data_IF_534813497728
#
_entry.id   IF_534813497728
#
_cell.length_a   1.000
_cell.length_b   1.000
_cell.length_c   1.000
_cell.angle_alpha   90.00
_cell.angle_beta   90.00
_cell.angle_gamma   90.00
#
_symmetry.space_group_name_H-M   'P 1'
#
loop_
_entity.id
_entity.type
_entity.pdbx_description
1 polymer ?
#
# COMPACT_ATOMS: atom_id res chain seq x y z
N UNK A 1 6.72 -33.52 4.17
CA UNK A 1 6.00 -32.88 3.21
C UNK A 1 5.47 -34.41 1.90
N UNK A 2 4.82 -34.60 1.58
CA UNK A 2 4.64 -34.75 0.11
C UNK A 2 4.84 -34.84 -0.83
N UNK A 3 5.90 -35.04 -1.95
CA UNK A 3 5.94 -34.28 -2.98
C UNK A 3 4.80 -33.71 -3.64
N UNK A 4 3.61 -34.39 -3.55
CA UNK A 4 2.40 -33.92 -4.44
C UNK A 4 1.98 -32.54 -3.43
N UNK A 5 1.95 -32.71 -2.41
CA UNK A 5 1.17 -31.17 -1.39
C UNK A 5 2.55 -30.03 -1.58
N UNK A 6 3.52 -30.71 -1.95
CA UNK A 6 4.99 -29.18 -2.52
C UNK A 6 4.58 -28.83 -3.57
N UNK A 7 3.97 -29.81 -4.46
CA UNK A 7 3.99 -29.11 -5.90
C UNK A 7 2.63 -28.24 -5.90
N UNK A 8 1.67 -29.14 -5.16
CA UNK A 8 0.25 -27.80 -5.07
C UNK A 8 0.38 -26.92 -4.45
N UNK A 9 1.32 -26.76 -3.72
CA UNK A 9 1.33 -25.61 -2.96
C UNK A 9 2.58 -24.28 -3.66
N UNK A 10 3.16 -24.48 -4.40
CA UNK A 10 4.19 -23.96 -5.21
C UNK A 10 3.12 -23.47 -6.54
N UNK A 11 2.46 -24.29 -6.99
CA UNK A 11 1.29 -23.93 -8.25
C UNK A 11 0.54 -23.00 -7.34
N UNK A 12 -0.42 -23.23 -6.94
CA UNK A 12 -1.27 -22.51 -6.06
C UNK A 12 -0.70 -20.90 -5.53
N UNK A 13 -0.07 -20.37 -5.12
CA UNK A 13 1.06 -19.65 -4.47
C UNK A 13 1.31 -18.70 -5.87
N UNK A 14 2.15 -19.49 -6.98
CA UNK A 14 2.58 -18.86 -7.77
C UNK A 14 1.32 -18.45 -8.66
N UNK A 15 0.21 -19.21 -8.72
CA UNK A 15 -0.69 -19.12 -9.66
C UNK A 15 -1.66 -17.71 -9.64
N UNK A 16 -1.76 -17.80 -7.84
CA UNK A 16 -2.22 -16.36 -7.11
C UNK A 16 -1.41 -14.82 -7.29
N UNK A 17 -0.45 -15.37 -7.24
CA UNK A 17 0.80 -14.21 -7.39
C UNK A 17 0.84 -13.60 -8.93
N UNK A 18 0.62 -14.67 -10.09
CA UNK A 18 0.49 -14.28 -11.23
C UNK A 18 -1.04 -13.08 -11.70
N UNK A 19 -1.78 -14.08 -10.89
CA UNK A 19 -3.53 -13.57 -10.88
C UNK A 19 -3.55 -12.00 -10.35
N UNK A 20 -3.33 -11.69 -8.96
CA UNK A 20 -2.82 -10.42 -8.74
C UNK A 20 -2.37 -9.66 -9.40
N UNK A 21 -1.10 -10.20 -9.94
CA UNK A 21 -0.49 -9.32 -10.57
C UNK A 21 -0.86 -8.54 -12.27
N UNK A 22 -1.55 -9.69 -12.43
CA UNK A 22 -2.35 -9.82 -13.95
C UNK A 22 -3.45 -8.72 -13.96
N UNK A 23 -4.05 -8.34 -12.61
CA UNK A 23 -5.37 -7.51 -12.81
C UNK A 23 -4.17 -5.81 -11.91
N UNK A 24 -5.52 -5.53 -11.40
CA UNK A 24 -5.07 -3.98 -10.72
C UNK A 24 -5.50 -4.17 -8.85
N UNK A 25 -5.82 -5.76 -8.22
CA UNK A 25 -5.94 -5.59 -7.43
C UNK A 25 -5.13 -5.64 -6.14
N UNK A 26 -3.51 -6.01 -7.08
CA UNK A 26 -2.06 -5.71 -6.24
C UNK A 26 -2.17 -4.26 -5.64
N UNK A 27 -2.15 -3.55 -6.78
CA UNK A 27 -2.66 -1.97 -6.53
C UNK A 27 -3.11 -1.65 -4.66
N UNK A 28 -4.16 -2.81 -4.06
CA UNK A 28 -4.84 -2.26 -2.87
C UNK A 28 -3.41 -2.27 -1.75
N UNK A 29 -2.79 -2.94 -1.98
CA UNK A 29 -1.16 -3.76 -1.26
C UNK A 29 0.09 -3.29 -1.40
N UNK A 30 0.43 -3.17 -2.52
CA UNK A 30 1.78 -2.77 -3.20
C UNK A 30 2.01 -2.05 -4.07
N UNK A 31 3.13 -1.20 -4.31
CA UNK A 31 3.31 -0.03 -5.14
C UNK A 31 3.48 -0.57 -6.42
N UNK A 32 3.45 0.33 -7.30
CA UNK A 32 2.77 -0.07 -9.17
C UNK A 32 4.17 -0.80 -9.31
N UNK A 33 5.11 -0.37 -9.06
CA UNK A 33 6.48 -0.77 -9.73
C UNK A 33 6.60 -2.36 -8.67
N UNK A 34 5.80 -2.91 -8.03
CA UNK A 34 5.89 -4.45 -7.58
C UNK A 34 5.47 -5.54 -8.41
N UNK A 35 4.80 -4.89 -9.73
CA UNK A 35 4.15 -5.86 -10.60
C UNK A 35 5.10 -6.66 -11.26
N UNK A 36 5.74 -6.03 -11.27
CA UNK A 36 6.72 -7.11 -11.78
C UNK A 36 7.68 -8.44 -11.47
N UNK A 37 8.38 -7.62 -9.91
CA UNK A 37 8.87 -8.87 -8.91
C UNK A 37 7.57 -9.91 -8.47
N UNK A 38 6.26 -9.62 -8.60
CA UNK A 38 5.16 -10.51 -8.29
C UNK A 38 5.17 -11.14 -9.25
N UNK A 39 5.24 -10.77 -10.91
CA UNK A 39 5.41 -11.54 -11.58
C UNK A 39 6.42 -12.57 -11.79
N UNK A 40 7.58 -12.22 -11.93
CA UNK A 40 8.66 -13.21 -11.62
C UNK A 40 9.21 -13.91 -10.47
N UNK A 41 8.32 -13.97 -9.14
CA UNK A 41 8.51 -14.31 -8.23
C UNK A 41 6.94 -15.94 -8.56
N UNK A 42 5.92 -15.25 -9.10
CA UNK A 42 4.67 -15.94 -9.31
C UNK A 42 4.97 -17.41 -10.42
N UNK A 43 6.19 -16.76 -11.40
CA UNK A 43 6.41 -17.30 -12.78
C UNK A 43 7.49 -18.40 -12.15
N UNK A 44 8.49 -17.82 -11.40
CA UNK A 44 9.42 -19.06 -10.50
C UNK A 44 8.54 -19.45 -10.00
N UNK A 45 7.99 -19.86 -8.92
CA UNK A 45 6.94 -21.01 -8.13
C UNK A 45 6.46 -21.57 -9.20
N UNK A 46 5.62 -21.47 -10.45
CA UNK A 46 4.89 -22.22 -11.05
C UNK A 46 6.14 -23.07 -11.64
N UNK A 47 6.93 -22.72 -12.15
CA UNK A 47 8.57 -22.99 -12.71
C UNK A 47 8.78 -24.40 -11.97
N UNK A 48 9.03 -23.63 -10.93
CA UNK A 48 9.66 -24.88 -10.19
C UNK A 48 8.76 -25.96 -9.66
N UNK A 49 7.26 -26.01 -9.71
CA UNK A 49 6.73 -26.84 -9.22
C UNK A 49 6.67 -27.71 -10.62
N UNK A 50 6.67 -27.29 -11.82
CA UNK A 50 6.48 -27.99 -13.04
C UNK A 50 7.75 -28.79 -13.25
N UNK A 51 9.44 -28.17 -12.80
CA UNK A 51 10.18 -28.53 -12.83
C UNK A 51 10.03 -29.60 -11.24
N UNK A 52 9.82 -29.67 -10.63
CA UNK A 52 9.78 -30.91 -9.77
C UNK A 52 8.84 -32.15 -9.91
N UNK A 53 7.66 -31.81 -11.09
CA UNK A 53 6.76 -33.05 -11.31
C UNK A 53 7.41 -33.45 -12.63
N UNK A 54 8.08 -33.21 -13.46
CA UNK A 54 9.42 -33.70 -14.60
C UNK A 54 10.35 -34.24 -13.89
N UNK A 55 10.62 -34.17 -12.82
CA UNK A 55 12.15 -34.92 -11.72
C UNK A 55 11.57 -36.21 -11.26
N UNK A 56 10.08 -36.79 -12.01
CA UNK A 56 9.83 -38.36 -11.57
C UNK A 56 11.38 -38.94 -11.75
N UNK A 57 12.03 -39.31 -10.84
CA UNK A 57 13.54 -40.39 -10.50
C UNK A 57 12.70 -41.41 -10.37
N UNK A 58 12.85 -42.41 -11.15
CA UNK A 58 12.90 -44.06 -11.09
C UNK A 58 13.17 -43.97 -9.42
N UNK A 59 12.17 -44.55 -9.01
CA UNK A 59 12.54 -45.29 -7.50
C UNK A 59 13.51 -46.52 -7.76
N UNK A 60 15.03 -46.15 -7.90
CA UNK A 60 15.60 -47.55 -7.61
C UNK A 60 14.77 -48.39 -6.81
N UNK A 61 14.07 -49.64 -7.38
CA UNK A 61 14.03 -50.59 -7.29
C UNK A 61 15.26 -51.37 -7.01
N UNK A 62 15.75 -51.45 -5.60
CA UNK A 62 17.23 -52.43 -5.57
C UNK A 62 17.64 -51.68 -4.17
N UNK A 63 17.66 -51.85 -3.22
CA UNK A 63 18.30 -51.82 -1.72
C UNK A 63 18.02 -52.93 -0.90
N UNK A 64 18.79 -54.06 -0.69
CA UNK A 64 18.30 -55.01 0.19
C UNK A 64 18.23 -54.12 1.54
N UNK A 65 17.62 -54.95 2.19
CA UNK A 65 17.84 -54.90 3.70
C UNK A 65 19.16 -54.57 5.24
N UNK A 66 19.67 -53.54 5.03
CA UNK A 66 20.36 -54.04 5.70
C UNK A 66 20.23 -52.52 6.91
N UNK A 67 19.16 -52.80 8.11
CA UNK A 67 19.14 -51.86 8.90
C UNK A 67 20.66 -52.34 9.57
N UNK A 68 21.05 -50.57 10.59
CA UNK A 68 20.66 -50.84 12.10
C UNK A 68 19.51 -49.85 12.89
N UNK A 69 19.23 -50.16 14.05
CA UNK A 69 18.33 -49.43 14.45
C UNK A 69 18.89 -48.14 14.74
N UNK A 70 17.71 -47.20 13.80
CA UNK A 70 17.63 -45.91 13.86
C UNK A 70 15.88 -45.63 13.65
N UNK A 71 15.14 -44.83 14.47
CA UNK A 71 14.00 -44.62 14.32
C UNK A 71 13.90 -43.59 12.77
N UNK A 72 12.51 -44.29 12.43
CA UNK A 72 11.94 -43.49 10.91
C UNK A 72 11.74 -42.16 11.54
N UNK A 73 12.67 -40.69 10.86
CA UNK A 73 12.27 -39.86 10.72
C UNK A 73 11.34 -39.45 10.09
N UNK A 74 9.91 -39.80 10.77
CA UNK A 74 8.73 -39.32 9.60
C UNK A 74 8.69 -38.00 9.56
N UNK A 75 9.30 -37.68 8.72
CA UNK A 75 8.84 -36.11 8.49
C UNK A 75 7.21 -35.51 8.33
N UNK A 76 6.47 -36.01 9.34
CA UNK A 76 5.21 -35.55 9.78
C UNK A 76 5.37 -33.70 9.68
N UNK A 77 4.97 -33.68 8.48
CA UNK A 77 4.97 -31.86 9.06
C UNK A 77 3.60 -31.61 9.35
N UNK A 78 4.23 -31.23 10.68
CA UNK A 78 2.44 -30.89 11.97
C UNK A 78 1.61 -30.06 11.06
N UNK A 79 0.29 -31.11 11.40
CA UNK A 79 -1.01 -30.63 10.51
C UNK A 79 -1.59 -29.20 11.02
N UNK A 80 -0.47 -28.70 12.16
CA UNK A 80 0.10 -26.79 12.19
C UNK A 80 0.18 -26.48 11.30
N UNK A 81 1.19 -26.82 10.01
CA UNK A 81 1.46 -26.33 8.90
C UNK A 81 0.54 -26.22 7.83
N UNK A 82 -0.95 -26.71 8.02
CA UNK A 82 -1.75 -26.25 6.71
C UNK A 82 -2.83 -24.92 7.33
N UNK A 83 -2.51 -24.85 8.78
CA UNK A 83 -3.13 -22.97 9.34
C UNK A 83 -2.49 -21.95 8.27
N UNK A 84 -0.67 -22.34 7.89
CA UNK A 84 -0.31 -21.47 7.41
C UNK A 84 -0.87 -21.00 5.90
N UNK A 85 -1.92 -22.22 5.52
CA UNK A 85 -2.75 -21.96 4.30
C UNK A 85 -4.01 -21.31 3.80
N UNK A 86 -4.31 -20.88 5.94
CA UNK A 86 -5.86 -20.19 6.31
C UNK A 86 -5.41 -18.44 5.23
N UNK A 87 -4.51 -17.90 6.02
CA UNK A 87 -4.63 -16.69 6.06
C UNK A 87 -4.30 -16.67 3.90
N UNK A 88 -3.52 -17.42 3.49
CA UNK A 88 -3.59 -17.40 1.82
C UNK A 88 -5.09 -17.32 0.87
N UNK A 89 -5.55 -18.50 1.85
CA UNK A 89 -6.71 -18.85 1.15
C UNK A 89 -7.73 -17.70 1.62
N UNK A 90 -7.98 -17.39 2.87
CA UNK A 90 -8.95 -15.78 3.36
C UNK A 90 -8.21 -14.93 2.47
N UNK A 91 -6.91 -14.35 1.86
CA UNK A 91 -7.08 -13.11 0.70
C UNK A 91 -7.34 -13.57 -0.25
N UNK A 92 -7.39 -14.61 -1.05
CA UNK A 92 -7.70 -15.15 -2.08
C UNK A 92 -9.23 -15.10 -2.02
N UNK A 93 -10.34 -15.46 -1.21
CA UNK A 93 -11.27 -15.91 -1.40
C UNK A 93 -12.25 -14.24 -1.01
N UNK A 94 -11.31 -13.52 0.01
CA UNK A 94 -11.88 -11.71 0.34
C UNK A 94 -11.00 -10.86 0.29
N UNK A 95 -10.92 -10.19 -1.13
CA UNK A 95 -10.17 -9.50 -1.47
C UNK A 95 -10.47 -8.25 -0.27
N UNK A 96 -9.15 -7.32 0.63
CA UNK A 96 -10.01 -7.13 1.95
C UNK A 96 -9.81 -5.38 1.21
N UNK A 97 -10.41 -4.58 1.25
CA UNK A 97 -10.46 -3.25 0.94
C UNK A 97 -9.28 -2.82 1.02
N UNK A 98 -8.82 -1.51 0.35
CA UNK A 98 -7.53 -0.51 0.54
C UNK A 98 -7.56 -0.21 2.05
N UNK A 99 -6.93 0.31 2.40
CA UNK A 99 -6.39 1.19 3.36
C UNK A 99 -7.21 2.53 3.09
N UNK A 100 -8.38 2.78 4.49
CA UNK A 100 -9.06 4.28 4.48
C UNK A 100 -9.27 4.32 5.50
N UNK A 101 -10.44 5.53 5.89
CA UNK A 101 -10.70 6.49 7.27
C UNK A 101 -9.93 5.81 8.23
N UNK A 102 -10.41 4.42 8.67
CA UNK A 102 -10.05 4.39 9.76
C UNK A 102 -9.12 3.59 10.41
N UNK A 103 -7.85 3.30 9.19
CA UNK A 103 -6.68 3.28 9.09
C UNK A 103 -6.05 5.02 9.70
N UNK A 104 -6.16 5.68 8.55
CA UNK A 104 -5.98 7.10 8.58
C UNK A 104 -6.05 7.79 10.04
N UNK A 105 -6.88 7.55 10.74
CA UNK A 105 -7.57 7.75 11.99
C UNK A 105 -6.29 7.29 12.71
N UNK A 106 -5.98 6.12 12.79
CA UNK A 106 -5.47 5.30 14.12
C UNK A 106 -3.67 5.79 14.08
N UNK A 107 -3.44 5.62 12.48
CA UNK A 107 -2.21 6.26 11.98
C UNK A 107 -1.46 7.54 12.38
N UNK A 108 -0.66 8.03 13.15
CA UNK A 108 0.81 9.11 12.73
C UNK A 108 0.68 9.21 12.02
N UNK A 109 -0.19 11.13 11.86
CA UNK A 109 0.44 11.84 10.83
C UNK A 109 1.88 11.49 9.99
N UNK A 110 2.28 11.17 8.60
CA UNK A 110 3.34 11.60 8.35
C UNK A 110 4.41 11.97 8.92
N UNK A 111 5.50 12.15 9.22
CA UNK A 111 6.23 13.59 10.22
C UNK A 111 6.63 13.39 8.80
N UNK A 112 6.77 14.87 8.55
CA UNK A 112 7.90 15.49 7.64
C UNK A 112 9.24 15.08 8.39
N UNK A 113 10.13 14.61 6.75
CA UNK A 113 11.76 14.63 7.81
C UNK A 113 12.27 15.30 8.51
N UNK A 114 12.44 15.17 9.81
CA UNK A 114 13.07 16.65 10.43
C UNK A 114 14.10 17.17 9.60
N UNK A 115 14.16 18.97 9.53
CA UNK A 115 15.36 19.66 8.84
C UNK A 115 16.43 18.83 7.96
N UNK A 116 15.93 18.40 6.48
CA UNK A 116 16.72 18.00 5.50
C UNK A 116 18.21 18.30 5.14
N UNK A 117 19.37 17.58 5.73
CA UNK A 117 20.64 17.89 5.40
C UNK A 117 20.54 18.90 4.53
N UNK A 118 20.05 18.83 3.57
CA UNK A 118 20.49 19.54 2.32
C UNK A 118 19.23 20.96 2.01
N UNK A 119 19.62 21.95 1.60
CA UNK A 119 18.87 22.59 0.98
C UNK A 119 17.52 21.59 0.18
N UNK A 120 16.06 21.69 0.32
CA UNK A 120 15.18 21.30 -0.17
C UNK A 120 14.65 22.33 -1.35
N UNK A 121 15.34 22.31 -2.54
CA UNK A 121 15.01 23.20 -3.83
C UNK A 121 13.69 22.42 -4.26
N UNK A 122 12.87 22.84 -3.83
CA UNK A 122 11.57 22.88 -4.61
C UNK A 122 11.36 23.24 -5.89
N UNK A 123 10.66 22.70 -6.99
CA UNK A 123 10.14 22.99 -8.13
C UNK A 123 9.39 24.35 -8.14
N UNK A 124 9.40 24.82 -9.36
CA UNK A 124 8.21 26.27 -9.20
C UNK A 124 7.08 25.71 -9.42
N UNK A 125 6.23 26.40 -8.52
CA UNK A 125 4.62 26.12 -8.93
C UNK A 125 4.11 26.57 -10.38
N UNK A 126 3.26 25.04 -10.97
CA UNK A 126 2.55 26.07 -12.48
C UNK A 126 1.85 27.12 -11.98
N UNK A 127 1.99 27.87 -13.03
CA UNK A 127 0.76 29.08 -13.04
C UNK A 127 -0.65 29.03 -13.33
N UNK A 128 -1.24 27.58 -13.64
CA UNK A 128 -2.54 27.43 -13.16
C UNK A 128 -2.88 27.31 -12.21
N UNK A 129 -4.52 28.07 -12.63
CA UNK A 129 -5.17 28.33 -10.76
C UNK A 129 -6.51 27.89 -11.51
N UNK A 130 -7.03 26.90 -10.39
CA UNK A 130 -6.31 26.23 -9.46
C UNK A 130 -4.88 25.47 -9.64
N UNK A 131 -3.76 25.39 -9.24
CA UNK A 131 -2.54 24.87 -8.81
C UNK A 131 -2.92 23.14 -8.57
N UNK A 132 -2.48 22.53 -9.21
CA UNK A 132 -2.93 21.20 -8.89
C UNK A 132 -1.41 20.48 -8.00
N UNK A 133 -1.73 20.19 -7.38
CA UNK A 133 -0.92 19.59 -6.20
C UNK A 133 -1.29 17.84 -5.69
N UNK A 134 -0.04 17.66 -5.32
CA UNK A 134 -0.10 16.48 -4.68
C UNK A 134 -0.23 16.78 -2.89
N UNK A 135 -0.40 15.77 -2.04
CA UNK A 135 -0.83 16.06 -1.14
C UNK A 135 0.42 16.22 -0.26
N UNK A 136 1.68 15.53 -0.70
CA UNK A 136 2.89 15.40 0.01
C UNK A 136 3.72 16.59 -0.48
N UNK A 137 3.58 17.58 -2.10
CA UNK A 137 3.69 18.49 -2.34
C UNK A 137 3.45 19.68 -1.69
N UNK A 138 2.13 19.85 -1.16
CA UNK A 138 1.51 20.35 0.17
C UNK A 138 2.31 20.39 1.44
N UNK A 139 2.08 19.50 1.86
CA UNK A 139 2.91 19.07 3.02
C UNK A 139 4.38 19.88 3.29
N UNK A 140 5.12 18.96 2.31
CA UNK A 140 6.58 19.49 2.37
C UNK A 140 6.44 20.98 2.26
N UNK A 141 5.83 21.98 1.19
CA UNK A 141 6.33 23.03 0.99
C UNK A 141 5.48 24.11 1.86
N UNK A 142 4.57 23.74 3.32
CA UNK A 142 3.73 24.25 4.24
C UNK A 142 4.83 24.03 4.90
N UNK A 143 6.11 22.73 5.41
CA UNK A 143 7.18 22.83 6.41
C UNK A 143 7.86 23.42 6.01
N UNK A 144 8.55 23.93 4.76
CA UNK A 144 10.02 24.47 4.82
C UNK A 144 9.54 25.65 3.51
N UNK A 145 8.53 26.12 3.45
CA UNK A 145 8.42 26.98 2.20
C UNK A 145 6.96 27.40 1.66
N UNK A 146 6.17 27.73 2.94
CA UNK A 146 4.94 27.96 2.85
C UNK A 146 4.49 29.28 1.99
N UNK A 147 5.73 30.07 2.15
CA UNK A 147 5.20 31.47 0.96
C UNK A 147 5.16 30.79 -0.33
N UNK A 148 5.41 30.26 -0.80
CA UNK A 148 5.17 29.51 -2.19
C UNK A 148 3.73 29.57 -2.14
N UNK A 149 3.03 28.81 -1.07
CA UNK A 149 1.22 28.20 -1.36
C UNK A 149 0.49 30.01 -1.12
N UNK A 150 1.06 30.72 -0.72
CA UNK A 150 0.20 31.91 -0.39
C UNK A 150 0.19 32.33 -1.66
N UNK A 151 -1.56 32.94 -1.18
CA UNK A 151 -2.36 33.45 -2.82
C UNK A 151 -2.39 32.53 -3.41
N UNK A 152 -2.71 31.49 -3.47
CA UNK A 152 -2.50 30.63 -4.61
C UNK A 152 -3.74 29.59 -4.40
N UNK A 153 -4.49 29.35 -5.38
CA UNK A 153 -5.73 28.82 -5.29
C UNK A 153 -5.15 27.02 -5.40
N UNK A 154 -5.27 26.21 -4.60
CA UNK A 154 -4.87 24.96 -4.67
C UNK A 154 -6.00 23.72 -5.09
N UNK A 155 -5.59 22.98 -5.69
CA UNK A 155 -5.98 21.65 -6.40
C UNK A 155 -5.22 20.25 -5.81
N UNK A 156 -6.21 20.08 -4.78
CA UNK A 156 -5.89 18.74 -3.98
C UNK A 156 -6.50 17.50 -4.56
N UNK A 157 -6.04 16.33 -4.58
CA UNK A 157 -7.23 15.08 -4.37
C UNK A 157 -6.75 13.89 -3.49
N UNK A 158 -7.85 13.47 -2.29
CA UNK A 158 -7.72 12.58 -1.62
C UNK A 158 -8.85 12.27 -1.30
N UNK A 159 -9.06 11.25 -0.29
CA UNK A 159 -10.37 10.87 0.13
C UNK A 159 -10.56 11.60 1.58
N UNK A 160 -11.42 11.46 1.86
CA UNK A 160 -11.91 12.23 3.76
C UNK A 160 -12.04 11.32 4.53
N UNK A 161 -11.35 11.99 5.46
CA UNK A 161 -11.00 10.99 6.67
C UNK A 161 -11.28 12.01 7.95
N UNK A 162 -11.43 11.66 9.08
CA UNK A 162 -12.20 12.32 10.34
C UNK A 162 -11.03 11.87 11.43
N UNK A 163 -10.94 13.06 12.30
CA UNK A 163 -9.91 12.80 14.03
C UNK A 163 -10.72 12.98 14.96
N UNK A 164 -10.63 12.39 15.67
CA UNK A 164 -11.45 12.14 17.31
C UNK A 164 -11.72 13.44 17.89
N UNK A 165 -11.56 14.62 17.25
CA UNK A 165 -12.11 16.32 17.61
C UNK A 165 -13.58 16.04 16.54
N UNK A 166 -13.50 15.36 14.97
CA UNK A 166 -14.87 15.66 14.18
C UNK A 166 -13.69 16.71 13.05
N UNK A 167 -12.88 17.42 12.87
CA UNK A 167 -11.92 18.23 12.17
C UNK A 167 -12.03 16.89 11.16
N UNK A 168 -12.03 17.49 9.77
CA UNK A 168 -11.69 16.53 8.74
C UNK A 168 -10.62 16.35 7.58
N UNK A 169 -10.57 15.85 6.79
CA UNK A 169 -9.01 15.91 6.16
C UNK A 169 -8.87 15.16 4.73
N UNK A 170 -8.69 16.22 3.60
CA UNK A 170 -8.25 15.55 2.53
C UNK A 170 -7.08 14.72 3.06
N UNK A 171 -6.95 13.31 2.90
CA UNK A 171 -6.31 12.40 2.87
C UNK A 171 -5.43 11.40 2.12
N UNK A 172 -4.44 10.82 1.65
CA UNK A 172 -4.00 9.87 1.34
C UNK A 172 -2.74 8.90 1.86
N UNK A 173 -2.61 8.05 1.59
CA UNK A 173 -1.39 7.18 1.75
C UNK A 173 -0.14 7.06 0.71
N UNK A 174 0.60 7.67 1.47
CA UNK A 174 2.21 7.17 0.61
C UNK A 174 2.58 5.95 0.82
N UNK A 175 3.03 5.07 -0.05
CA UNK A 175 3.89 3.63 -0.15
C UNK A 175 5.00 3.89 -0.48
N UNK A 176 5.89 2.99 -0.16
CA UNK A 176 7.22 2.43 -0.82
C UNK A 176 7.43 1.83 -1.60
N UNK A 177 6.97 -0.04 -0.56
CA UNK A 177 6.86 -0.92 -1.30
C UNK A 177 5.32 -1.67 -1.11
N UNK A 178 4.96 -1.34 -0.04
CA UNK A 178 3.72 -2.33 0.74
C UNK A 178 3.13 -1.85 1.50
N UNK A 179 2.02 -1.98 1.89
CA UNK A 179 0.95 -1.84 2.94
C UNK A 179 1.18 -1.35 4.16
N UNK A 180 2.35 -2.21 4.77
CA UNK A 180 3.32 -2.34 5.67
C UNK A 180 3.86 -0.76 6.00
N UNK A 181 4.33 -0.51 5.07
CA UNK A 181 5.01 0.76 5.08
C UNK A 181 4.54 1.98 4.57
N UNK A 182 2.75 1.98 4.56
CA UNK A 182 2.12 3.03 3.57
C UNK A 182 2.66 4.35 5.31
N UNK A 183 2.68 5.28 4.97
CA UNK A 183 2.85 6.63 5.47
C UNK A 183 1.18 7.28 5.03
N UNK A 184 0.67 8.23 6.56
CA UNK A 184 -0.18 8.97 6.43
C UNK A 184 -0.18 10.11 5.94
N UNK A 185 -0.60 11.13 4.70
CA UNK A 185 -0.63 12.31 4.41
C UNK A 185 -2.12 13.23 5.03
N UNK A 186 -1.90 13.98 5.24
CA UNK A 186 -3.21 14.40 5.71
C UNK A 186 -3.05 16.18 5.75
N UNK A 187 -4.14 17.22 4.96
CA UNK A 187 -4.32 18.51 4.81
C UNK A 187 -5.95 18.33 5.67
N UNK A 188 -5.73 19.14 6.70
CA UNK A 188 -6.82 19.72 7.49
C UNK A 188 -8.03 20.84 6.83
N UNK A 189 -9.18 20.54 6.14
CA UNK A 189 -9.95 21.18 5.21
C UNK A 189 -11.06 21.62 6.08
N UNK A 190 -11.15 23.53 6.26
CA UNK A 190 -11.92 23.99 6.70
C UNK A 190 -12.64 24.79 6.13
N UNK A 191 -13.57 25.33 6.62
CA UNK A 191 -14.63 26.10 5.41
C UNK A 191 -15.81 25.47 4.69
N UNK A 192 -15.60 24.15 4.94
CA UNK A 192 -16.89 23.72 4.27
C UNK A 192 -17.42 22.22 4.50
N UNK A 193 -18.30 21.68 4.81
CA UNK A 193 -19.38 20.59 5.31
C UNK A 193 -18.44 19.34 5.18
N UNK A 194 -18.21 18.48 5.92
CA UNK A 194 -17.54 17.02 5.58
C UNK A 194 -18.29 16.15 4.71
N UNK A 195 -17.73 15.65 3.55
CA UNK A 195 -18.12 14.24 3.05
C UNK A 195 -18.46 13.39 3.72
N UNK A 196 -18.92 12.08 3.78
CA UNK A 196 -19.12 10.63 3.74
C UNK A 196 -17.53 10.65 4.29
N UNK A 197 -16.78 10.00 4.99
CA UNK A 197 -15.70 9.33 5.16
C UNK A 197 -15.27 8.31 4.12
N UNK A 198 -13.91 8.27 3.56
CA UNK A 198 -13.92 6.83 2.72
C UNK A 198 -14.31 7.69 1.09
N UNK A 199 -14.83 8.76 1.27
CA UNK A 199 -15.10 9.07 0.07
C UNK A 199 -14.13 9.99 -0.50
N UNK A 200 -13.70 10.35 -2.05
CA UNK A 200 -13.02 10.19 -2.64
C UNK A 200 -13.38 11.96 -3.07
N UNK A 201 -12.55 12.44 -3.04
CA UNK A 201 -12.64 14.24 -2.87
C UNK A 201 -11.74 15.01 -4.11
N UNK A 202 -11.68 15.54 -4.67
CA UNK A 202 -11.07 16.94 -5.77
C UNK A 202 -11.70 18.26 -4.76
N UNK A 203 -10.90 18.79 -3.77
CA UNK A 203 -10.62 19.90 -3.49
C UNK A 203 -9.98 21.02 -3.74
N UNK A 204 -10.90 21.88 -4.06
CA UNK A 204 -10.06 23.75 -4.12
C UNK A 204 -9.67 24.25 -3.20
N UNK A 205 -9.04 25.16 -2.55
CA UNK A 205 -9.03 25.83 -1.47
C UNK A 205 -7.64 26.73 -1.35
N UNK A 206 -7.78 27.33 -0.11
CA UNK A 206 -6.41 28.39 -0.04
C UNK A 206 -5.71 27.83 0.71
N UNK A 207 -4.42 27.93 1.10
CA UNK A 207 -3.58 27.39 1.87
C UNK A 207 -3.35 28.05 3.29
N UNK A 208 -3.51 28.18 4.87
CA UNK A 208 -3.82 28.62 5.59
C UNK A 208 -2.22 28.88 5.82
N UNK A 209 -1.59 30.30 6.25
CA UNK A 209 -0.27 30.76 6.43
C UNK A 209 -0.10 30.00 7.68
N UNK A 210 1.26 29.71 8.16
CA UNK A 210 1.60 29.88 9.11
C UNK A 210 1.21 27.99 9.76
N UNK A 211 0.11 26.96 8.90
CA UNK A 211 0.01 25.63 9.12
C UNK A 211 0.99 24.90 8.60
N UNK A 212 0.97 23.98 9.28
CA UNK A 212 2.16 22.87 8.68
C UNK A 212 3.53 22.81 9.07
N UNK A 213 4.20 23.79 9.36
CA UNK A 213 5.40 24.10 9.69
C UNK A 213 6.33 23.51 10.44
N UNK A 214 7.24 23.21 9.92
CA UNK A 214 8.18 22.18 10.66
C UNK A 214 7.24 20.75 10.91
N UNK A 215 6.69 20.29 10.02
CA UNK A 215 5.64 18.95 9.77
C UNK A 215 5.28 18.50 10.75
N UNK A 216 5.06 18.88 12.16
CA UNK A 216 4.60 18.58 13.41
C UNK A 216 3.21 18.44 13.43
N UNK A 217 2.08 19.53 12.98
CA UNK A 217 0.87 19.09 12.57
C UNK A 217 0.33 19.13 11.28
N UNK A 218 -0.95 18.63 10.47
CA UNK A 218 -0.58 18.70 9.34
C UNK A 218 -1.23 20.25 8.83
N UNK A 219 -0.71 20.63 7.35
CA UNK A 219 -1.35 22.22 6.87
C UNK A 219 -2.88 22.43 6.77
N UNK A 220 -3.19 23.50 6.89
CA UNK A 220 -4.93 23.96 7.02
C UNK A 220 -5.02 24.27 5.14
N UNK A 221 -6.05 24.05 4.51
CA UNK A 221 -6.70 24.84 3.61
C UNK A 221 -8.04 25.04 3.95
N UNK A 222 -8.44 26.10 3.51
CA UNK A 222 -9.74 26.74 3.38
C UNK A 222 -10.41 26.53 2.75
N UNK A 223 -11.55 25.50 1.83
CA UNK A 223 -12.10 25.01 1.14
C UNK A 223 -13.13 25.77 0.46
N UNK A 224 -12.95 26.18 -0.51
CA UNK A 224 -13.94 26.84 -1.74
C UNK A 224 -14.74 26.17 -2.57
N UNK A 225 -14.22 24.32 -2.99
CA UNK A 225 -14.78 23.75 -3.75
C UNK A 225 -14.93 22.47 -3.27
N UNK A 226 -15.76 21.50 -3.47
CA UNK A 226 -15.27 20.08 -2.94
C UNK A 226 -15.95 19.43 -4.23
N UNK A 227 -15.82 18.76 -4.83
CA UNK A 227 -16.02 17.67 -6.12
C UNK A 227 -15.83 16.47 -5.66
N UNK A 228 -17.16 15.57 -5.61
CA UNK A 228 -16.85 14.04 -4.85
C UNK A 228 -16.65 13.61 -6.50
N UNK A 229 -15.55 12.60 -6.33
CA UNK A 229 -14.87 11.76 -7.37
C UNK A 229 -14.83 10.11 -6.94
N UNK A 230 -15.08 9.45 -7.74
CA UNK A 230 -14.84 8.20 -7.56
C UNK A 230 -13.25 7.59 -7.12
N UNK A 231 -13.13 6.84 -6.87
CA UNK A 231 -11.57 6.30 -5.93
C UNK A 231 -10.53 5.51 -7.11
N UNK A 232 -9.26 6.78 -7.49
CA UNK A 232 -8.77 6.33 -8.03
C UNK A 232 -8.28 4.65 -8.23
N UNK A 233 -8.28 4.09 -9.57
CA UNK A 233 -7.51 2.84 -9.44
C UNK A 233 -6.12 2.59 -8.81
N UNK A 234 -5.13 3.40 -8.72
CA UNK A 234 -4.13 3.25 -7.97
C UNK A 234 -4.11 5.03 -6.48
N UNK A 235 -4.99 3.78 -5.58
CA UNK A 235 -4.85 4.58 -3.91
C UNK A 235 -3.71 5.52 -3.65
N UNK A 236 -2.94 4.99 -3.99
CA UNK A 236 -1.09 5.36 -2.97
C UNK A 236 -0.49 6.02 -3.95
N UNK A 237 0.64 6.98 -3.43
CA UNK A 237 1.55 7.74 -3.77
C UNK A 237 2.94 6.98 -3.52
#
# INVERSE_FOLDING_TARGET
>A
MTRATQTLLLTVTGAVLVRMAMGDTYLRYVNSWMRWPLLACGALLVLLAVVDMWRDEPKADGQPDHAPDGEPESSHVPRAAWLLFVPSLVFFLIAPPALGAHFAERAQTAVVPAEPSTEVVLPELPTTDPVPLLLEDVIIRAAYDGDTLADRRLEITGFVSRDASGDWFVTQFGMNCCAADATVMKVLATGAEAPADDQWVKVVGRYVADTGVGGGTPPEVTVEDVQLIDAPTNQYR
#
